data_IF_767940358296
#
_entry.id   IF_767940358296
#
_cell.length_a   1.000
_cell.length_b   1.000
_cell.length_c   1.000
_cell.angle_alpha   90.00
_cell.angle_beta   90.00
_cell.angle_gamma   90.00
#
_symmetry.space_group_name_H-M   'P 1'
#
loop_
_entity.id
_entity.type
_entity.pdbx_description
1 polymer ?
#
# COMPACT_ATOMS: atom_id res chain seq x y z
N UNK A 1 -42.85 15.98 13.05
CA UNK A 1 -43.66 16.81 13.49
C UNK A 1 -42.92 18.54 14.00
N UNK A 2 -41.11 19.07 13.88
CA UNK A 2 -41.31 20.01 12.91
C UNK A 2 -41.20 20.62 11.05
N UNK A 3 -41.69 19.59 10.61
CA UNK A 3 -42.55 19.63 9.44
C UNK A 3 -43.86 19.94 9.33
N UNK A 4 -44.08 19.11 10.17
CA UNK A 4 -45.76 19.09 10.02
C UNK A 4 -46.63 17.99 9.66
N UNK A 5 -45.88 17.41 8.68
CA UNK A 5 -45.90 16.45 7.75
C UNK A 5 -46.57 15.12 8.67
N UNK A 6 -47.80 14.44 9.03
CA UNK A 6 -48.55 13.32 9.06
C UNK A 6 -48.01 11.96 8.18
N UNK A 7 -48.33 10.67 8.92
CA UNK A 7 -48.06 9.75 7.99
C UNK A 7 -48.79 9.07 9.05
N UNK A 8 -49.99 8.31 8.40
CA UNK A 8 -51.04 7.64 8.43
C UNK A 8 -50.49 6.35 8.40
N UNK A 9 -50.44 5.19 9.35
CA UNK A 9 -50.57 3.64 9.01
C UNK A 9 -51.64 3.33 8.66
N UNK A 10 -52.39 2.91 7.76
CA UNK A 10 -53.79 2.10 7.39
C UNK A 10 -54.00 1.27 8.39
N UNK A 11 -52.91 0.76 8.26
CA UNK A 11 -53.14 -1.33 9.07
C UNK A 11 -53.52 -1.41 10.31
N UNK A 12 -52.95 0.12 11.03
CA UNK A 12 -53.04 0.37 12.58
C UNK A 12 -53.82 1.17 13.49
N UNK A 13 -54.03 1.97 11.89
CA UNK A 13 -54.82 3.27 12.18
C UNK A 13 -54.58 4.41 13.31
N UNK A 14 -53.38 4.55 12.77
CA UNK A 14 -52.67 5.34 13.77
C UNK A 14 -51.96 6.29 12.89
N UNK A 15 -52.08 7.77 13.56
CA UNK A 15 -51.62 8.97 12.68
C UNK A 15 -50.61 9.40 13.62
N UNK A 16 -49.42 10.06 13.02
CA UNK A 16 -48.14 10.36 13.82
C UNK A 16 -48.54 11.83 14.27
N UNK A 17 -49.52 12.46 13.59
CA UNK A 17 -49.42 13.98 14.37
C UNK A 17 -50.66 14.03 15.59
N UNK A 18 -51.42 12.73 15.95
CA UNK A 18 -52.12 13.00 17.33
C UNK A 18 -51.96 12.36 18.20
N UNK A 19 -51.59 12.97 19.63
CA UNK A 19 -50.98 12.28 20.49
C UNK A 19 -51.13 10.72 21.05
N UNK A 20 -52.53 10.26 21.07
CA UNK A 20 -52.41 9.02 21.33
C UNK A 20 -52.03 8.03 19.76
N UNK A 21 -51.69 8.77 18.77
CA UNK A 21 -50.84 8.29 17.56
C UNK A 21 -49.21 8.06 18.01
N UNK A 22 -49.20 9.18 18.39
CA UNK A 22 -47.43 9.20 19.36
C UNK A 22 -47.11 8.15 20.41
N UNK A 23 -48.31 7.87 21.29
CA UNK A 23 -48.17 7.24 22.47
C UNK A 23 -48.07 5.53 21.55
N UNK A 24 -49.10 4.96 20.92
CA UNK A 24 -49.09 3.57 20.34
C UNK A 24 -48.14 3.54 19.08
N UNK A 25 -46.89 4.60 18.71
CA UNK A 25 -46.27 4.08 17.66
C UNK A 25 -44.32 4.43 19.15
N UNK A 26 -44.55 4.82 20.56
CA UNK A 26 -43.62 4.48 21.36
C UNK A 26 -43.89 2.87 21.64
N UNK A 27 -45.57 2.58 21.95
CA UNK A 27 -45.06 1.12 22.32
C UNK A 27 -45.39 0.19 21.27
N UNK A 28 -45.39 0.08 20.21
CA UNK A 28 -45.17 -0.52 18.95
C UNK A 28 -43.69 -0.50 19.25
N UNK A 29 -42.98 0.45 19.27
CA UNK A 29 -41.58 0.60 18.85
C UNK A 29 -40.69 -0.20 19.93
N UNK A 30 -41.24 0.18 21.09
CA UNK A 30 -40.95 -0.65 22.57
C UNK A 30 -41.11 -2.55 22.47
N UNK A 31 -42.09 -2.32 21.81
CA UNK A 31 -42.54 -4.37 21.93
C UNK A 31 -41.56 -4.63 20.66
N UNK A 32 -41.19 -4.11 19.29
CA UNK A 32 -40.72 -4.34 17.98
C UNK A 32 -39.49 -4.68 18.86
N UNK A 33 -38.07 -3.82 19.65
CA UNK A 33 -36.97 -3.45 20.10
C UNK A 33 -36.99 -4.99 21.37
N UNK A 34 -38.16 -4.95 22.41
CA UNK A 34 -37.93 -6.01 22.83
C UNK A 34 -38.04 -7.73 22.15
N UNK A 35 -38.77 -7.44 21.78
CA UNK A 35 -38.81 -8.59 21.00
C UNK A 35 -37.64 -9.11 20.08
N UNK A 36 -36.81 -7.96 19.26
CA UNK A 36 -35.74 -8.26 18.45
C UNK A 36 -34.52 -8.23 19.47
N UNK A 37 -34.33 -7.56 21.16
CA UNK A 37 -33.91 -8.23 21.92
C UNK A 37 -34.23 -9.92 22.61
N UNK A 38 -35.21 -10.27 22.90
CA UNK A 38 -35.50 -11.68 22.99
C UNK A 38 -35.57 -12.67 22.06
N UNK A 39 -35.45 -11.86 20.94
CA UNK A 39 -35.12 -13.24 19.55
C UNK A 39 -32.96 -13.43 19.64
N UNK A 40 -32.80 -12.29 19.88
CA UNK A 40 -31.08 -12.32 20.18
C UNK A 40 -30.32 -13.21 21.04
N UNK A 41 -31.24 -12.69 21.97
CA UNK A 41 -30.99 -13.64 23.39
C UNK A 41 -31.55 -14.74 23.36
N UNK A 42 -32.09 -15.38 22.60
CA UNK A 42 -32.30 -16.69 22.35
C UNK A 42 -31.33 -17.25 21.33
N UNK A 43 -31.10 -16.53 20.48
CA UNK A 43 -30.51 -17.19 19.62
C UNK A 43 -28.55 -17.48 20.28
N UNK A 44 -28.32 -16.32 21.16
CA UNK A 44 -26.98 -16.66 21.95
C UNK A 44 -27.01 -17.82 22.87
N UNK A 45 -28.19 -18.07 23.74
CA UNK A 45 -28.44 -19.10 24.36
C UNK A 45 -28.22 -20.34 23.44
N UNK A 46 -28.60 -20.75 22.33
CA UNK A 46 -28.78 -21.59 21.70
C UNK A 46 -27.35 -21.88 21.08
N UNK A 47 -26.87 -20.94 20.66
CA UNK A 47 -25.13 -21.02 20.32
C UNK A 47 -24.32 -21.43 21.65
N UNK A 48 -24.56 -20.64 22.64
CA UNK A 48 -23.70 -21.05 23.84
C UNK A 48 -23.82 -22.57 24.46
N UNK A 49 -25.08 -22.97 24.36
CA UNK A 49 -25.32 -24.65 24.45
C UNK A 49 -24.85 -25.81 23.47
N UNK A 50 -24.72 -25.13 22.07
CA UNK A 50 -23.75 -26.04 21.47
C UNK A 50 -22.17 -25.92 21.46
N UNK A 51 -21.64 -25.24 21.82
CA UNK A 51 -20.62 -24.25 22.24
C UNK A 51 -20.14 -25.76 23.63
N UNK A 52 -20.50 -25.14 24.76
CA UNK A 52 -20.52 -26.22 25.58
C UNK A 52 -20.80 -27.81 25.17
N UNK A 53 -21.94 -27.71 24.22
CA UNK A 53 -21.70 -29.59 23.79
C UNK A 53 -20.30 -30.32 22.81
N UNK A 54 -19.25 -28.86 22.26
CA UNK A 54 -18.83 -29.34 21.24
C UNK A 54 -19.29 -29.31 20.02
N UNK A 55 -20.12 -29.21 19.98
CA UNK A 55 -21.52 -29.21 18.33
C UNK A 55 -21.09 -27.67 17.70
N UNK A 56 -19.92 -28.41 16.28
CA UNK A 56 -19.54 -27.02 15.48
C UNK A 56 -20.74 -26.28 14.63
N UNK A 57 -20.60 -24.86 14.96
CA UNK A 57 -21.67 -23.91 14.25
C UNK A 57 -21.44 -23.64 12.96
N UNK A 58 -19.96 -23.70 12.67
CA UNK A 58 -19.74 -23.11 11.33
C UNK A 58 -19.53 -24.07 9.98
N UNK A 59 -20.51 -23.44 9.12
CA UNK A 59 -20.39 -23.76 7.63
C UNK A 59 -19.28 -23.84 7.23
N UNK A 60 -18.32 -25.29 6.69
CA UNK A 60 -17.11 -25.71 6.03
C UNK A 60 -17.17 -25.28 4.57
N UNK A 61 -18.62 -26.14 4.24
CA UNK A 61 -18.67 -25.53 2.80
C UNK A 61 -18.45 -24.38 2.13
N UNK A 62 -18.03 -23.22 3.23
CA UNK A 62 -17.74 -22.11 2.37
C UNK A 62 -16.19 -22.14 2.77
N UNK A 63 -15.69 -22.83 2.71
CA UNK A 63 -13.77 -23.34 3.02
C UNK A 63 -13.55 -23.59 2.10
N UNK A 64 -12.75 -22.94 1.32
CA UNK A 64 -11.80 -23.78 -0.04
C UNK A 64 -11.74 -25.12 0.07
N UNK A 65 -11.65 -25.97 -0.51
CA UNK A 65 -10.82 -27.68 -0.32
C UNK A 65 -12.12 -28.56 0.70
N UNK A 66 -13.02 -28.01 1.42
CA UNK A 66 -14.30 -29.01 1.63
C UNK A 66 -15.42 -28.90 1.25
N UNK A 67 -15.81 -30.19 1.15
CA UNK A 67 -17.69 -30.31 0.96
C UNK A 67 -18.14 -31.18 2.05
N UNK A 68 -19.66 -31.56 1.79
CA UNK A 68 -20.41 -32.30 2.61
C UNK A 68 -20.37 -33.77 1.91
N UNK A 69 -20.17 -34.76 2.15
CA UNK A 69 -20.67 -35.86 2.09
C UNK A 69 -22.23 -36.32 2.23
N UNK A 70 -22.75 -37.64 2.08
CA UNK A 70 -24.43 -38.19 1.43
C UNK A 70 -25.11 -37.73 2.94
N UNK A 71 -24.23 -37.92 4.00
CA UNK A 71 -24.49 -37.77 5.78
C UNK A 71 -24.54 -36.41 6.05
N UNK A 72 -23.66 -35.52 5.44
CA UNK A 72 -23.81 -33.99 5.92
C UNK A 72 -22.42 -34.41 6.97
N UNK A 73 -21.73 -34.80 6.42
CA UNK A 73 -19.86 -34.97 7.52
C UNK A 73 -19.49 -34.24 6.36
N UNK A 74 -18.47 -32.89 7.11
CA UNK A 74 -17.19 -32.64 6.26
C UNK A 74 -16.28 -33.44 5.72
N UNK A 75 -16.03 -33.78 4.41
CA UNK A 75 -14.46 -34.44 3.76
C UNK A 75 -13.81 -33.34 2.78
N UNK A 76 -12.89 -33.96 2.78
CA UNK A 76 -11.95 -32.75 1.98
C UNK A 76 -12.42 -33.21 0.41
N UNK A 77 -12.71 -32.11 -0.53
CA UNK A 77 -12.77 -31.88 -2.28
C UNK A 77 -11.68 -31.92 -2.37
N UNK A 78 -10.86 -33.28 -2.89
CA UNK A 78 -9.82 -33.66 -3.56
C UNK A 78 -9.50 -32.93 -4.79
N UNK A 79 -10.26 -31.78 -5.67
CA UNK A 79 -10.05 -31.32 -6.56
C UNK A 79 -10.00 -29.49 -6.17
N UNK A 80 -10.00 -29.79 -4.86
CA UNK A 80 -9.74 -27.93 -4.13
C UNK A 80 -8.85 -28.72 -2.93
N UNK A 81 -8.86 -29.40 -2.32
CA UNK A 81 -8.00 -29.84 -1.22
C UNK A 81 -6.25 -29.76 -1.55
N UNK A 82 -5.96 -30.64 -3.28
CA UNK A 82 -4.65 -30.64 -3.81
C UNK A 82 -4.15 -29.63 -4.21
N UNK A 83 -4.91 -27.85 -4.29
CA UNK A 83 -4.10 -26.65 -4.05
C UNK A 83 -4.05 -25.95 -2.45
N UNK A 84 -5.13 -26.04 -1.44
CA UNK A 84 -4.47 -26.46 -0.30
C UNK A 84 -3.82 -27.19 0.18
N UNK A 85 -3.13 -27.82 0.22
CA UNK A 85 -1.92 -28.74 0.31
C UNK A 85 -0.47 -27.70 -0.26
N UNK A 86 -0.75 -27.44 -1.99
CA UNK A 86 0.04 -26.46 -2.24
C UNK A 86 0.71 -25.40 -1.69
N UNK A 87 -0.91 -24.55 -1.89
CA UNK A 87 -0.24 -23.31 -0.46
C UNK A 87 -0.06 -23.43 0.26
N UNK A 88 0.02 -24.46 1.47
CA UNK A 88 0.91 -24.80 2.60
C UNK A 88 1.97 -25.35 2.38
N UNK A 89 2.15 -25.69 1.39
CA UNK A 89 3.54 -26.83 0.92
C UNK A 89 4.88 -25.17 0.66
N UNK A 90 4.00 -24.41 0.04
CA UNK A 90 4.85 -22.84 -0.44
C UNK A 90 5.19 -21.95 0.83
N UNK A 91 4.00 -22.48 1.27
CA UNK A 91 4.11 -21.22 2.56
C UNK A 91 4.97 -21.99 3.90
N UNK A 92 5.69 -23.28 3.71
CA UNK A 92 6.47 -23.34 4.40
C UNK A 92 7.54 -23.56 4.22
N UNK A 93 7.83 -23.84 2.93
CA UNK A 93 9.05 -22.75 1.94
C UNK A 93 9.41 -21.52 1.92
N UNK A 94 8.43 -20.77 2.79
CA UNK A 94 8.94 -19.33 2.74
C UNK A 94 8.14 -18.59 1.68
N UNK A 95 7.85 -19.03 1.05
CA UNK A 95 7.13 -18.47 -0.13
C UNK A 95 5.99 -17.12 0.35
N UNK A 96 5.89 -16.39 -0.14
CA UNK A 96 4.78 -14.69 0.22
C UNK A 96 3.40 -15.22 -0.27
N UNK A 97 2.48 -14.52 0.57
CA UNK A 97 1.12 -14.80 -0.28
C UNK A 97 0.64 -14.18 -1.11
N UNK A 98 1.93 -13.35 -1.42
CA UNK A 98 2.52 -12.54 -3.59
C UNK A 98 2.33 -13.42 -4.24
N UNK A 99 3.43 -14.72 -4.64
CA UNK A 99 3.39 -15.15 -5.02
C UNK A 99 2.67 -16.72 -5.18
N UNK A 100 2.15 -17.09 -4.05
CA UNK A 100 1.53 -17.59 -4.50
C UNK A 100 0.11 -17.89 -4.91
N UNK A 101 -0.44 -16.75 -4.95
CA UNK A 101 -1.70 -15.63 -5.14
C UNK A 101 -1.24 -15.76 -6.89
N UNK A 102 -0.28 -15.37 -7.04
CA UNK A 102 0.30 -15.44 -8.79
C UNK A 102 -0.11 -17.04 -8.82
N UNK A 103 0.66 -17.46 -8.80
CA UNK A 103 0.75 -18.52 -8.83
C UNK A 103 -0.65 -19.52 -9.66
N UNK A 104 -1.86 -19.49 -8.01
CA UNK A 104 -2.98 -19.95 -8.51
C UNK A 104 -3.17 -19.35 -9.43
N UNK A 105 -3.55 -17.86 -9.49
CA UNK A 105 -4.34 -16.82 -10.61
C UNK A 105 -3.90 -17.37 -12.36
N UNK A 106 -2.83 -18.20 -12.23
CA UNK A 106 -2.15 -17.99 -13.53
C UNK A 106 -2.38 -19.61 -13.87
N UNK A 107 -2.52 -20.55 -12.87
CA UNK A 107 -3.29 -22.04 -12.88
C UNK A 107 -4.44 -22.23 -13.19
N UNK A 108 -5.40 -21.00 -13.20
CA UNK A 108 -7.05 -20.69 -13.39
C UNK A 108 -7.84 -20.85 -12.17
N UNK A 109 -6.80 -21.40 -10.92
CA UNK A 109 -7.56 -21.44 -9.74
C UNK A 109 -8.54 -20.45 -9.17
N UNK A 110 -9.62 -20.86 -8.81
CA UNK A 110 -10.52 -19.68 -8.26
C UNK A 110 -11.45 -19.69 -6.76
N UNK A 111 -11.49 -18.68 -6.23
CA UNK A 111 -11.67 -18.98 -4.63
C UNK A 111 -13.20 -19.41 -4.91
N UNK A 112 -14.07 -19.88 -3.17
CA UNK A 112 -14.88 -20.26 -3.57
C UNK A 112 -16.00 -19.60 -3.99
N UNK A 113 -15.58 -18.64 -3.85
CA UNK A 113 -16.83 -17.38 -4.39
C UNK A 113 -16.71 -16.85 -6.16
N UNK A 114 -15.75 -18.17 -6.90
CA UNK A 114 -15.66 -17.66 -7.95
C UNK A 114 -14.75 -16.28 -8.45
N UNK A 115 -13.92 -15.89 -7.68
CA UNK A 115 -13.06 -14.79 -7.74
C UNK A 115 -11.25 -15.11 -7.97
N UNK A 116 -10.72 -14.38 -8.62
CA UNK A 116 -9.42 -14.14 -8.15
C UNK A 116 -8.78 -14.25 -6.80
N UNK A 117 -7.65 -14.57 -6.64
CA UNK A 117 -7.00 -14.46 -4.90
C UNK A 117 -6.38 -13.39 -4.86
N UNK A 118 -6.42 -13.44 -3.90
CA UNK A 118 -5.85 -11.90 -3.67
C UNK A 118 -5.10 -11.59 -2.31
N UNK A 119 -3.57 -11.44 -1.78
CA UNK A 119 -2.94 -11.50 -0.32
C UNK A 119 -3.53 -11.69 0.31
N UNK A 120 -4.43 -11.09 1.00
CA UNK A 120 -5.25 -11.59 1.97
C UNK A 120 -6.22 -12.40 2.46
N UNK A 121 -6.58 -12.89 1.20
CA UNK A 121 -7.07 -14.32 1.24
C UNK A 121 -6.33 -15.57 1.30
N UNK A 122 -4.99 -15.68 1.02
CA UNK A 122 -4.33 -16.59 0.88
C UNK A 122 -3.63 -16.71 2.11
N UNK A 123 -3.44 -15.61 2.98
CA UNK A 123 -2.97 -15.52 4.60
C UNK A 123 -3.78 -15.93 5.23
N UNK A 124 -5.21 -15.42 5.08
CA UNK A 124 -6.09 -16.35 5.99
C UNK A 124 -6.57 -17.02 5.83
N UNK A 125 -6.57 -18.30 4.22
CA UNK A 125 -6.51 -19.65 4.43
C UNK A 125 -5.48 -20.11 5.11
N UNK A 126 -3.61 -19.59 5.31
CA UNK A 126 -2.86 -20.23 6.15
C UNK A 126 -2.94 -20.45 7.14
N UNK A 127 -3.45 -19.25 7.65
CA UNK A 127 -3.58 -19.18 9.58
C UNK A 127 -5.12 -19.62 9.95
N UNK A 128 -5.26 -20.79 8.80
CA UNK A 128 -6.79 -20.95 9.40
C UNK A 128 -6.62 -22.61 9.76
N UNK A 129 -6.63 -22.76 11.56
CA UNK A 129 -6.80 -24.26 12.14
C UNK A 129 -7.79 -25.50 11.20
N UNK A 130 -9.08 -24.84 10.60
CA UNK A 130 -9.70 -25.50 9.88
C UNK A 130 -8.90 -26.68 9.05
N UNK A 131 -7.40 -26.40 8.11
CA UNK A 131 -7.11 -27.30 7.06
C UNK A 131 -6.27 -28.40 7.92
N UNK A 132 -5.92 -28.46 9.18
CA UNK A 132 -5.00 -29.09 9.90
C UNK A 132 -6.22 -30.37 10.98
N UNK A 133 -7.55 -30.08 10.51
CA UNK A 133 -8.57 -30.56 11.35
C UNK A 133 -8.99 -30.18 12.37
N UNK A 134 -8.86 -29.17 13.15
CA UNK A 134 -9.18 -28.61 14.28
C UNK A 134 -10.17 -27.29 13.84
N UNK A 135 -10.48 -27.51 14.91
CA UNK A 135 -11.89 -26.00 14.97
C UNK A 135 -12.03 -25.00 16.23
N UNK A 136 -12.23 -23.69 16.09
CA UNK A 136 -12.25 -22.73 16.85
C UNK A 136 -13.57 -22.01 17.19
N UNK A 137 -14.56 -22.41 17.73
CA UNK A 137 -15.76 -21.68 18.24
C UNK A 137 -15.46 -20.46 18.72
N UNK A 138 -16.49 -19.78 18.52
CA UNK A 138 -16.74 -18.27 18.97
C UNK A 138 -15.25 -17.58 19.00
N UNK A 139 -14.58 -17.59 17.66
CA UNK A 139 -13.47 -16.76 16.92
C UNK A 139 -13.49 -15.50 16.80
N UNK A 140 -15.21 -15.06 16.70
CA UNK A 140 -15.03 -13.71 16.72
C UNK A 140 -16.88 -13.91 17.07
N UNK A 141 -17.02 -12.60 17.44
CA UNK A 141 -18.42 -12.30 18.52
C UNK A 141 -19.01 -10.92 18.17
N UNK A 142 -20.31 -10.81 18.28
CA UNK A 142 -21.10 -9.49 18.12
C UNK A 142 -20.86 -8.66 19.20
N UNK A 143 -20.18 -7.47 18.80
CA UNK A 143 -20.05 -6.67 20.18
C UNK A 143 -21.12 -5.60 20.31
N UNK A 144 -21.56 -4.89 21.25
CA UNK A 144 -22.56 -3.64 21.53
C UNK A 144 -22.57 -2.82 21.06
N UNK A 145 -21.65 -2.67 19.62
CA UNK A 145 -21.71 -1.55 18.37
C UNK A 145 -22.62 -2.64 17.84
N UNK A 146 -23.01 -3.92 17.74
CA UNK A 146 -23.43 -4.44 17.07
C UNK A 146 -22.22 -4.82 15.40
N UNK A 147 -21.32 -4.79 15.93
CA UNK A 147 -20.18 -5.17 14.56
C UNK A 147 -19.18 -6.52 14.90
N UNK A 148 -19.21 -7.29 13.89
CA UNK A 148 -18.34 -8.63 14.51
C UNK A 148 -17.30 -8.34 14.40
N UNK A 149 -16.61 -8.34 15.70
CA UNK A 149 -15.09 -8.79 15.76
C UNK A 149 -14.40 -9.80 15.90
N UNK A 150 -13.28 -9.94 16.29
CA UNK A 150 -12.05 -11.25 16.30
C UNK A 150 -12.32 -11.22 18.28
N UNK A 151 -12.27 -12.29 18.65
CA UNK A 151 -12.50 -12.60 19.95
C UNK A 151 -11.21 -12.17 20.06
N UNK A 152 -10.76 -11.76 21.30
CA UNK A 152 -9.07 -11.52 21.96
C UNK A 152 -8.97 -12.08 22.93
N UNK A 153 -9.81 -12.84 23.83
CA UNK A 153 -10.10 -13.01 25.23
C UNK A 153 -11.50 -12.19 25.81
N UNK A 154 -11.95 -11.63 25.08
CA UNK A 154 -13.59 -10.66 25.38
C UNK A 154 -14.11 -11.44 25.74
N UNK A 155 -14.68 -12.76 24.96
CA UNK A 155 -15.67 -13.90 25.33
C UNK A 155 -14.94 -15.05 25.28
N UNK A 156 -15.80 -16.23 26.09
CA UNK A 156 -15.34 -17.60 26.15
C UNK A 156 -15.42 -18.24 24.87
N UNK A 157 -13.56 -18.84 24.15
CA UNK A 157 -13.95 -19.40 23.02
C UNK A 157 -13.83 -20.81 23.45
N UNK A 158 -13.82 -21.49 22.51
CA UNK A 158 -13.45 -23.21 22.88
C UNK A 158 -12.63 -24.14 21.48
N UNK A 159 -11.83 -24.64 21.95
CA UNK A 159 -10.90 -25.02 21.37
C UNK A 159 -11.38 -26.64 20.83
N UNK A 160 -11.61 -27.49 19.69
CA UNK A 160 -11.70 -28.41 19.24
C UNK A 160 -10.84 -29.13 18.27
N UNK A 161 -10.19 -30.05 18.86
CA UNK A 161 -9.20 -30.64 17.60
C UNK A 161 -9.12 -32.21 17.28
N UNK A 162 -9.44 -32.25 16.12
CA UNK A 162 -9.25 -33.32 15.24
C UNK A 162 -11.09 -33.24 15.06
N UNK A 163 -11.81 -32.43 14.56
CA UNK A 163 -13.56 -32.17 14.41
C UNK A 163 -13.64 -32.28 13.59
N UNK A 164 -12.92 -32.76 12.36
CA UNK A 164 -13.10 -33.22 11.07
C UNK A 164 -12.05 -33.54 10.08
N UNK A 165 -12.23 -34.30 8.99
CA UNK A 165 -10.62 -34.52 8.11
C UNK A 165 -9.84 -33.24 7.86
N UNK A 166 -8.61 -33.82 8.22
CA UNK A 166 -7.41 -32.82 7.59
C UNK A 166 -7.11 -32.75 6.59
N UNK A 167 -7.26 -31.53 5.71
CA UNK A 167 -6.33 -31.24 4.66
C UNK A 167 -5.03 -31.47 4.35
N UNK A 168 -4.48 -30.77 5.45
CA UNK A 168 -2.96 -30.69 5.45
C UNK A 168 -2.39 -31.51 7.08
N UNK A 169 -1.27 -32.01 6.95
CA UNK A 169 -1.23 -32.81 8.52
C UNK A 169 -0.69 -31.24 9.63
N UNK A 170 -0.53 -31.75 10.60
CA UNK A 170 -0.46 -30.69 11.60
C UNK A 170 0.92 -30.13 11.82
N UNK A 171 1.91 -30.88 11.30
CA UNK A 171 3.30 -30.55 10.87
C UNK A 171 3.76 -29.83 9.92
N UNK A 172 3.20 -29.64 8.73
CA UNK A 172 3.03 -28.97 7.84
C UNK A 172 2.30 -27.54 8.02
N UNK A 173 1.25 -28.08 8.30
CA UNK A 173 0.68 -26.67 9.14
C UNK A 173 1.26 -25.51 10.03
N UNK A 174 2.09 -26.29 10.80
CA UNK A 174 3.12 -25.46 12.17
C UNK A 174 4.26 -25.19 11.33
N UNK A 175 4.75 -25.76 10.28
CA UNK A 175 5.45 -25.18 9.72
C UNK A 175 5.66 -24.09 8.77
N UNK A 176 4.43 -23.78 8.50
CA UNK A 176 3.68 -22.64 7.54
C UNK A 176 3.84 -21.36 8.39
N UNK A 177 3.32 -21.51 9.55
CA UNK A 177 3.00 -20.90 10.79
C UNK A 177 4.15 -19.98 11.10
N UNK A 178 5.60 -21.10 11.40
CA UNK A 178 6.96 -20.69 11.86
C UNK A 178 6.71 -20.03 10.73
N UNK A 179 7.13 -20.13 9.59
CA UNK A 179 7.81 -19.55 8.08
C UNK A 179 6.86 -18.15 8.33
N UNK A 180 5.75 -17.85 8.58
CA UNK A 180 5.48 -16.53 8.23
C UNK A 180 5.17 -16.02 9.48
N UNK A 181 5.22 -16.41 11.06
CA UNK A 181 6.17 -15.44 11.64
C UNK A 181 7.13 -14.85 11.95
N UNK A 182 8.69 -16.08 11.57
CA UNK A 182 9.75 -15.54 11.71
C UNK A 182 10.09 -14.78 10.24
N UNK A 183 8.86 -14.20 9.03
CA UNK A 183 8.87 -12.92 8.53
C UNK A 183 8.09 -11.72 9.09
N UNK A 184 7.78 -12.20 9.82
CA UNK A 184 6.38 -10.86 10.76
C UNK A 184 8.04 -10.40 11.89
N UNK A 185 8.52 -11.34 12.06
CA UNK A 185 9.49 -11.13 13.50
C UNK A 185 10.59 -10.00 12.05
N UNK A 186 11.35 -10.89 11.18
CA UNK A 186 12.64 -10.40 10.37
C UNK A 186 11.66 -8.76 10.08
N UNK A 187 10.48 -8.26 9.85
CA UNK A 187 10.07 -7.40 9.32
C UNK A 187 9.87 -6.59 10.46
N UNK A 188 9.58 -6.91 11.95
CA UNK A 188 8.96 -6.45 12.63
C UNK A 188 10.42 -6.13 13.63
N UNK A 189 11.62 -6.47 13.30
CA UNK A 189 12.98 -6.08 13.86
C UNK A 189 13.32 -4.89 13.85
N UNK A 190 13.61 -4.14 14.42
CA UNK A 190 14.03 -2.61 14.75
C UNK A 190 12.52 -1.70 14.47
N UNK A 191 11.37 -2.05 14.77
CA UNK A 191 10.54 -1.03 14.79
C UNK A 191 10.27 -0.36 15.76
N UNK A 192 11.44 0.01 17.08
CA UNK A 192 11.50 1.06 17.91
C UNK A 192 12.72 2.09 16.98
N UNK A 193 11.93 3.15 16.66
CA UNK A 193 11.87 4.80 15.97
C UNK A 193 12.18 5.33 17.43
N UNK A 194 13.86 5.27 17.59
CA UNK A 194 14.45 6.05 18.12
C UNK A 194 14.99 7.45 17.92
N UNK A 195 15.43 8.20 18.30
CA UNK A 195 15.32 9.39 17.86
C UNK A 195 16.76 9.32 16.73
N UNK A 196 16.33 10.54 15.53
CA UNK A 196 17.19 10.36 14.65
C UNK A 196 18.74 11.23 15.16
N UNK A 197 19.89 10.34 15.37
CA UNK A 197 21.04 10.65 15.68
C UNK A 197 21.60 9.59 14.93
N UNK A 198 23.23 10.23 15.06
CA UNK A 198 24.23 9.45 14.46
C UNK A 198 24.31 8.10 15.03
N UNK A 199 23.64 7.98 16.31
CA UNK A 199 24.41 7.36 17.01
C UNK A 199 23.08 6.01 16.86
N UNK A 200 21.94 6.53 16.67
CA UNK A 200 21.41 5.71 16.49
C UNK A 200 20.80 5.08 15.59
N UNK A 201 20.93 5.71 14.28
CA UNK A 201 21.01 5.55 12.86
C UNK A 201 22.66 5.83 12.13
N UNK A 202 23.85 4.99 12.69
CA UNK A 202 25.00 5.64 12.24
C UNK A 202 25.31 5.60 10.50
N UNK A 203 24.31 5.37 9.92
CA UNK A 203 24.11 4.63 8.47
C UNK A 203 23.45 5.99 8.05
N UNK A 204 22.88 7.09 8.30
CA UNK A 204 21.85 8.05 8.43
C UNK A 204 23.35 8.89 7.25
N UNK A 205 22.35 9.32 5.67
CA UNK A 205 23.32 9.84 5.26
C UNK A 205 24.55 9.12 4.60
N UNK A 206 24.82 8.05 5.08
CA UNK A 206 25.26 7.42 4.84
C UNK A 206 25.33 6.06 3.60
N UNK A 207 23.71 6.18 2.84
CA UNK A 207 23.11 5.11 2.74
C UNK A 207 22.51 5.48 1.47
N UNK A 208 22.85 4.77 0.07
CA UNK A 208 22.68 4.97 -1.09
C UNK A 208 22.03 3.50 -1.84
N UNK A 209 20.92 4.54 -3.06
CA UNK A 209 20.10 3.32 -3.60
C UNK A 209 21.15 2.81 -5.04
N UNK A 210 22.01 1.83 -5.16
CA UNK A 210 22.79 1.40 -6.18
C UNK A 210 22.30 1.23 -7.62
N UNK A 211 21.23 1.73 -7.83
CA UNK A 211 20.61 1.53 -9.31
C UNK A 211 20.62 3.25 -9.75
N UNK A 212 21.00 4.36 -8.79
CA UNK A 212 20.94 5.25 -9.23
C UNK A 212 21.47 6.47 -8.63
N UNK A 213 22.67 6.11 -7.34
CA UNK A 213 23.36 6.42 -6.50
C UNK A 213 22.83 7.70 -5.79
N UNK A 214 21.30 8.32 -5.45
CA UNK A 214 21.19 9.08 -4.59
C UNK A 214 20.84 8.18 -3.19
N UNK A 215 20.71 9.28 -2.17
CA UNK A 215 20.72 8.97 -0.90
C UNK A 215 18.94 8.27 -0.67
N UNK A 216 19.36 7.69 0.23
CA UNK A 216 18.23 6.59 0.96
C UNK A 216 17.51 7.96 2.12
N UNK A 217 16.36 7.96 2.03
CA UNK A 217 15.64 8.91 2.91
C UNK A 217 14.41 7.75 4.40
N UNK A 218 14.86 8.49 5.13
CA UNK A 218 13.55 7.57 5.66
C UNK A 218 11.90 7.62 5.65
N UNK A 219 11.48 6.60 5.90
CA UNK A 219 9.73 6.39 5.73
C UNK A 219 9.58 5.77 6.93
N UNK A 220 8.56 6.71 7.50
CA UNK A 220 7.84 6.45 8.69
C UNK A 220 6.20 5.60 8.22
N UNK A 221 5.81 4.51 8.07
CA UNK A 221 4.69 4.14 7.85
C UNK A 221 3.49 4.83 9.07
N UNK A 222 2.47 4.87 8.35
CA UNK A 222 1.40 5.37 9.21
C UNK A 222 0.78 4.85 10.19
N UNK A 223 1.37 3.29 10.52
CA UNK A 223 1.18 2.93 11.86
C UNK A 223 2.00 3.27 13.37
N UNK A 224 2.97 4.23 12.96
CA UNK A 224 3.95 4.95 13.71
C UNK A 224 4.88 3.56 14.47
N UNK A 225 5.21 2.51 13.56
CA UNK A 225 5.65 1.06 14.56
C UNK A 225 6.76 0.73 13.74
N UNK A 226 6.96 1.08 12.10
CA UNK A 226 8.05 0.95 10.97
C UNK A 226 8.64 1.94 10.39
N UNK A 227 10.16 1.87 10.28
CA UNK A 227 10.97 2.62 9.70
C UNK A 227 11.49 2.02 8.59
N UNK A 228 11.60 2.29 7.38
CA UNK A 228 12.22 2.05 6.45
C UNK A 228 13.49 2.89 5.68
N UNK A 229 13.98 2.86 4.88
CA UNK A 229 14.72 3.78 3.96
C UNK A 229 14.75 3.34 2.83
N UNK A 230 13.89 4.66 1.96
CA UNK A 230 13.54 4.77 0.48
C UNK A 230 14.45 5.30 -0.23
N UNK A 231 14.74 5.29 -1.98
CA UNK A 231 15.22 5.46 -2.46
C UNK A 231 14.63 7.37 -3.14
N UNK A 232 15.59 8.24 -2.80
CA UNK A 232 14.97 9.66 -3.08
C UNK A 232 15.65 10.33 -4.29
N UNK A 233 16.19 9.45 -5.31
CA UNK A 233 15.36 9.55 -6.44
C UNK A 233 14.25 9.33 -7.12
N UNK A 234 13.76 7.88 -6.59
CA UNK A 234 12.42 7.54 -7.36
C UNK A 234 11.56 8.28 -6.37
N UNK A 235 11.79 9.22 -5.17
CA UNK A 235 10.71 10.12 -4.75
C UNK A 235 10.57 11.07 -5.53
N UNK A 236 12.02 11.89 -6.17
CA UNK A 236 11.93 13.61 -6.79
C UNK A 236 11.55 12.94 -8.16
N UNK A 237 12.05 12.26 -9.05
CA UNK A 237 11.92 11.90 -10.39
C UNK A 237 10.73 10.41 -10.73
N UNK A 238 10.12 9.90 -10.17
CA UNK A 238 9.08 9.13 -10.45
C UNK A 238 9.86 7.61 -10.42
N UNK A 239 9.22 6.57 -10.87
CA UNK A 239 9.63 5.14 -10.95
C UNK A 239 10.45 4.96 -12.53
N UNK A 240 9.90 5.66 -13.17
CA UNK A 240 10.45 6.28 -14.35
C UNK A 240 12.32 6.26 -14.28
N UNK A 241 12.90 6.82 -13.47
CA UNK A 241 13.87 7.20 -13.28
C UNK A 241 14.77 6.54 -12.52
N UNK A 242 14.09 5.72 -11.65
CA UNK A 242 14.81 4.86 -10.66
C UNK A 242 13.64 3.66 -10.38
N UNK A 243 13.53 2.25 -10.26
CA UNK A 243 12.57 1.64 -9.81
C UNK A 243 12.76 2.24 -8.19
N UNK A 244 13.82 2.42 -7.19
CA UNK A 244 14.53 2.40 -6.47
C UNK A 244 14.55 1.28 -5.43
N UNK A 245 15.06 1.39 -4.38
CA UNK A 245 14.71 0.52 -2.80
C UNK A 245 13.66 0.92 -2.10
N UNK A 246 13.80 -0.12 -1.13
CA UNK A 246 12.56 0.45 0.16
C UNK A 246 13.50 -0.76 1.13
N UNK A 247 14.13 -0.55 1.97
CA UNK A 247 14.47 -1.29 2.41
C UNK A 247 14.65 -1.03 4.24
N UNK A 248 14.01 -1.97 4.95
CA UNK A 248 13.62 -2.19 6.57
C UNK A 248 15.11 -1.80 7.28
N UNK A 249 14.48 -0.77 8.67
CA UNK A 249 15.79 -0.44 9.14
C UNK A 249 16.23 -1.62 9.64
N UNK A 250 15.55 -2.39 10.32
CA UNK A 250 16.38 -3.73 11.25
C UNK A 250 17.45 -4.62 10.30
N UNK A 251 16.94 -5.20 9.13
CA UNK A 251 17.71 -5.58 7.97
C UNK A 251 18.46 -4.38 7.73
N UNK A 252 18.78 -3.20 7.68
CA UNK A 252 19.75 -2.55 7.67
C UNK A 252 20.76 -2.53 8.34
N UNK A 253 20.21 -2.21 9.98
CA UNK A 253 20.79 -2.22 10.89
C UNK A 253 21.73 -3.98 11.27
N UNK A 254 21.32 -5.07 10.90
CA UNK A 254 21.97 -6.02 10.86
C UNK A 254 23.41 -6.16 10.00
N UNK A 255 23.06 -5.83 8.59
CA UNK A 255 23.74 -5.36 7.73
C UNK A 255 25.20 -4.05 7.86
N UNK A 256 24.79 -3.16 8.74
CA UNK A 256 25.76 -2.41 8.76
C UNK A 256 27.27 -2.31 9.79
N UNK A 257 28.33 -3.06 8.75
CA UNK A 257 29.61 -3.68 9.00
C UNK A 257 30.55 -2.65 8.20
N UNK A 258 30.34 -1.36 7.38
CA UNK A 258 31.32 -0.43 7.07
C UNK A 258 31.32 0.81 7.47
N UNK A 259 32.81 0.85 6.91
CA UNK A 259 32.92 2.53 7.59
C UNK A 259 33.22 3.44 5.60
N UNK A 260 32.02 4.09 5.81
CA UNK A 260 32.15 5.12 4.81
C UNK A 260 30.68 4.79 3.89
N UNK A 261 30.46 5.36 2.79
CA UNK A 261 29.34 5.13 1.92
C UNK A 261 28.92 4.08 1.41
N UNK A 262 27.70 3.33 1.57
CA UNK A 262 26.59 2.32 1.45
C UNK A 262 26.08 2.12 0.02
N UNK A 263 26.03 1.52 -0.87
CA UNK A 263 25.29 1.71 -1.97
C UNK A 263 24.57 0.29 -1.72
N UNK A 264 23.53 0.40 -1.47
CA UNK A 264 22.65 -0.39 -1.68
C UNK A 264 21.54 -1.24 -2.73
N UNK A 265 21.47 -2.38 -3.53
CA UNK A 265 20.52 -2.66 -3.97
C UNK A 265 19.69 -3.87 -3.64
N UNK A 266 18.46 -3.71 -4.09
CA UNK A 266 17.32 -4.87 -4.13
C UNK A 266 17.12 -6.08 -5.23
N UNK A 267 16.92 -7.39 -5.15
CA UNK A 267 16.38 -8.05 -5.76
C UNK A 267 15.45 -8.73 -5.51
N UNK A 268 14.59 -8.88 -5.85
CA UNK A 268 13.29 -9.67 -5.74
C UNK A 268 13.81 -11.33 -6.06
N UNK A 269 13.38 -11.97 -5.03
CA UNK A 269 13.95 -13.51 -4.50
C UNK A 269 12.54 -14.15 -5.52
N UNK A 270 12.77 -15.44 -5.66
CA UNK A 270 11.94 -16.29 -6.28
C UNK A 270 10.44 -16.58 -5.54
N UNK A 271 10.81 -16.44 -3.68
CA UNK A 271 10.04 -16.83 -2.93
C UNK A 271 9.28 -15.65 -2.76
N UNK A 272 9.66 -14.46 -3.39
CA UNK A 272 9.04 -13.04 -3.23
C UNK A 272 9.56 -12.04 -1.82
N UNK A 273 10.46 -12.77 -1.29
CA UNK A 273 11.31 -12.29 -0.41
C UNK A 273 11.99 -11.07 -0.66
N UNK A 274 12.92 -10.19 -0.23
CA UNK A 274 13.58 -9.10 -1.06
C UNK A 274 14.65 -9.18 -0.30
N UNK A 275 16.35 -9.46 -1.52
CA UNK A 275 17.21 -9.58 -0.99
C UNK A 275 17.94 -8.47 -1.16
N UNK A 276 19.15 -8.07 -0.19
CA UNK A 276 20.01 -6.76 -0.57
C UNK A 276 21.24 -7.39 -0.68
N UNK A 277 21.72 -6.19 -1.45
CA UNK A 277 23.18 -6.25 -2.08
C UNK A 277 23.85 -5.32 -1.04
N UNK A 278 25.05 -4.83 -0.81
CA UNK A 278 25.56 -3.95 -0.40
C UNK A 278 26.60 -3.71 -1.33
N UNK A 279 27.41 -2.86 -1.42
CA UNK A 279 28.36 -2.15 -1.94
C UNK A 279 28.91 -0.90 -1.37
N UNK A 280 30.40 -1.11 -1.50
CA UNK A 280 31.26 0.29 -1.29
C UNK A 280 31.32 0.96 -2.38
N UNK A 281 31.67 1.96 -1.85
CA UNK A 281 31.68 3.40 -3.43
C UNK A 281 33.01 3.27 -4.04
N UNK A 282 33.79 2.90 -3.74
CA UNK A 282 34.58 2.57 -4.73
C UNK A 282 34.30 1.18 -5.76
N UNK A 283 33.76 0.04 -5.47
CA UNK A 283 33.14 -1.35 -6.17
C UNK A 283 31.98 -0.70 -6.92
N UNK A 284 30.97 0.31 -6.11
CA UNK A 284 29.57 1.14 -7.05
C UNK A 284 29.87 1.80 -8.06
N UNK A 285 31.19 3.00 -7.79
CA UNK A 285 31.76 3.67 -8.93
C UNK A 285 32.48 2.95 -9.99
N UNK A 286 32.89 1.73 -9.82
CA UNK A 286 33.92 1.13 -10.47
C UNK A 286 32.12 0.05 -11.54
N UNK A 287 31.65 0.02 -11.28
CA UNK A 287 30.39 -0.85 -11.91
C UNK A 287 29.37 0.57 -12.79
N UNK A 288 29.58 1.38 -12.40
CA UNK A 288 28.46 2.31 -12.91
C UNK A 288 29.47 3.48 -13.81
N UNK A 289 30.80 3.18 -14.04
CA UNK A 289 31.62 4.08 -14.89
C UNK A 289 30.75 4.97 -16.20
N UNK A 290 30.09 4.40 -16.26
CA UNK A 290 29.14 4.63 -18.16
C UNK A 290 27.96 5.30 -17.62
N UNK A 291 27.28 5.41 -16.92
CA UNK A 291 25.79 5.40 -16.31
C UNK A 291 25.48 6.38 -15.50
N UNK A 292 26.27 7.33 -14.40
CA UNK A 292 25.59 8.66 -13.87
C UNK A 292 25.24 9.28 -14.57
N UNK A 293 23.83 9.34 -14.44
CA UNK A 293 23.12 10.83 -15.55
C UNK A 293 24.27 12.41 -13.76
N UNK A 294 24.70 13.20 -14.77
CA UNK A 294 25.39 14.40 -14.40
C UNK A 294 24.05 14.56 -13.10
N UNK A 295 24.34 14.96 -11.88
CA UNK A 295 23.91 15.36 -10.95
C UNK A 295 23.07 16.24 -11.31
N UNK A 296 21.65 16.36 -11.83
CA UNK A 296 21.08 17.85 -11.79
C UNK A 296 21.10 18.43 -10.48
N UNK A 297 22.20 20.12 -11.42
CA UNK A 297 22.36 20.74 -9.74
C UNK A 297 20.77 21.19 -9.01
N UNK A 298 21.34 21.79 -7.62
CA UNK A 298 20.24 22.24 -6.90
C UNK A 298 19.81 23.72 -7.63
N UNK A 299 18.77 24.07 -7.33
CA UNK A 299 18.41 25.49 -7.82
C UNK A 299 18.59 26.50 -7.40
N UNK A 300 19.78 26.63 -7.18
CA UNK A 300 20.40 27.54 -6.56
C UNK A 300 20.87 28.65 -7.72
N UNK A 301 21.23 30.26 -7.09
CA UNK A 301 21.94 31.11 -8.12
C UNK A 301 23.26 30.54 -8.72
N UNK A 302 24.22 30.02 -8.23
CA UNK A 302 25.10 29.67 -8.49
C UNK A 302 25.05 28.18 -9.75
N UNK A 303 24.64 27.60 -9.22
CA UNK A 303 24.34 26.55 -10.80
C UNK A 303 23.30 27.33 -11.41
N UNK A 304 22.42 28.14 -11.48
CA UNK A 304 21.78 28.74 -12.83
C UNK A 304 21.59 30.88 -12.32
N UNK A 305 22.66 31.19 -12.49
CA UNK A 305 23.24 32.39 -12.10
C UNK A 305 21.88 33.37 -12.85
N UNK A 306 21.37 32.79 -14.28
CA UNK A 306 20.19 33.75 -14.67
C UNK A 306 18.42 33.41 -14.60
N UNK A 307 18.63 32.19 -13.09
CA UNK A 307 17.31 31.74 -12.92
C UNK A 307 16.41 33.49 -12.47
N UNK A 308 16.79 34.23 -12.11
CA UNK A 308 15.81 35.65 -12.02
C UNK A 308 15.60 36.47 -13.01
N UNK A 309 16.42 35.85 -14.22
CA UNK A 309 16.84 37.21 -15.32
C UNK A 309 16.47 36.93 -16.34
N UNK A 310 15.22 35.26 -16.19
CA UNK A 310 14.46 34.63 -17.72
C UNK A 310 13.15 35.36 -17.44
N UNK A 311 12.68 35.63 -18.76
CA UNK A 311 11.45 35.64 -18.69
C UNK A 311 10.64 35.05 -19.83
N UNK A 312 9.21 35.32 -20.03
CA UNK A 312 8.44 34.38 -21.55
C UNK A 312 8.34 36.23 -22.57
N UNK A 313 8.73 36.04 -23.38
CA UNK A 313 8.85 37.08 -24.33
C UNK A 313 7.33 36.96 -25.25
N UNK A 314 6.16 36.40 -24.73
CA UNK A 314 5.02 36.40 -24.97
C UNK A 314 4.02 37.21 -23.32
N UNK A 315 4.59 36.74 -23.03
CA UNK A 315 3.63 37.74 -21.55
C UNK A 315 4.09 38.15 -20.06
N UNK A 316 5.50 38.28 -20.42
CA UNK A 316 6.67 38.91 -19.75
C UNK A 316 6.32 38.29 -17.93
N UNK A 317 5.63 37.20 -17.73
CA UNK A 317 6.00 36.56 -16.74
C UNK A 317 7.45 35.65 -16.51
N UNK A 318 8.32 35.49 -15.61
CA UNK A 318 9.25 34.64 -15.22
C UNK A 318 9.34 33.20 -15.29
N UNK A 319 10.28 33.02 -15.98
CA UNK A 319 10.10 31.03 -16.14
C UNK A 319 10.67 30.99 -15.20
N UNK A 320 10.23 29.29 -14.88
CA UNK A 320 10.96 28.75 -13.50
C UNK A 320 11.31 27.60 -13.93
N UNK A 321 11.97 27.04 -13.49
CA UNK A 321 12.73 25.73 -13.22
C UNK A 321 11.69 24.39 -13.55
N UNK A 322 12.18 23.72 -14.41
CA UNK A 322 11.18 22.48 -14.56
C UNK A 322 11.95 21.29 -14.50
N UNK A 323 11.90 20.12 -14.00
CA UNK A 323 13.13 19.09 -14.39
C UNK A 323 11.93 18.20 -15.08
N UNK A 324 12.55 17.43 -16.07
CA UNK A 324 11.51 16.78 -17.38
C UNK A 324 11.56 15.43 -16.33
N UNK A 325 10.94 14.63 -16.07
CA UNK A 325 10.48 13.40 -15.38
C UNK A 325 10.74 12.27 -16.15
N UNK A 326 10.72 12.37 -17.48
CA UNK A 326 11.12 11.38 -18.48
C UNK A 326 12.52 11.62 -19.12
N UNK A 327 12.71 12.41 -19.34
CA UNK A 327 14.46 12.88 -19.97
C UNK A 327 15.36 13.37 -18.69
N UNK A 328 14.72 13.73 -17.64
CA UNK A 328 16.12 13.99 -16.34
C UNK A 328 16.37 15.34 -17.30
N UNK A 329 15.83 16.28 -18.14
CA UNK A 329 16.26 17.44 -18.27
C UNK A 329 16.10 18.55 -17.87
N UNK A 330 17.02 19.07 -17.59
CA UNK A 330 16.59 20.88 -16.87
C UNK A 330 15.84 21.30 -18.17
N UNK A 331 14.56 22.30 -18.50
CA UNK A 331 14.09 22.61 -18.75
C UNK A 331 13.30 24.29 -18.35
N UNK A 332 13.04 25.35 -18.99
CA UNK A 332 12.61 26.52 -18.03
C UNK A 332 11.11 26.51 -18.54
N UNK A 333 9.81 27.12 -18.02
CA UNK A 333 8.55 26.71 -18.18
C UNK A 333 8.11 28.38 -17.67
N UNK A 334 7.38 28.55 -18.49
CA UNK A 334 6.01 30.10 -17.78
C UNK A 334 5.49 30.44 -17.07
N UNK A 335 5.89 30.59 -15.77
CA UNK A 335 4.92 30.72 -15.02
C UNK A 335 3.28 31.60 -14.88
N UNK A 336 3.40 32.11 -16.35
CA UNK A 336 1.91 32.59 -16.29
C UNK A 336 1.09 31.90 -16.94
N UNK A 337 1.64 30.82 -18.02
CA UNK A 337 0.96 29.71 -18.73
C UNK A 337 0.68 28.62 -17.26
N UNK A 338 1.78 28.00 -16.40
CA UNK A 338 0.89 27.34 -15.60
C UNK A 338 0.12 27.27 -14.46
N UNK A 339 0.32 29.20 -14.37
CA UNK A 339 -0.82 29.33 -12.83
C UNK A 339 -1.85 29.80 -14.18
N UNK A 340 -2.12 30.88 -14.78
CA UNK A 340 -3.07 30.79 -15.79
C UNK A 340 -3.79 30.52 -16.95
N UNK A 341 -3.19 29.11 -17.31
CA UNK A 341 -3.54 27.78 -18.53
C UNK A 341 -2.80 28.40 -19.36
N UNK A 342 -2.29 27.77 -20.59
CA UNK A 342 -2.02 27.48 -22.20
C UNK A 342 -2.71 28.50 -23.14
N UNK A 343 -3.74 28.81 -22.72
CA UNK A 343 -5.15 29.78 -23.15
C UNK A 343 -4.54 31.40 -22.98
N UNK A 344 -3.86 31.66 -21.88
CA UNK A 344 -3.54 32.66 -21.50
C UNK A 344 -2.22 32.98 -22.15
N UNK A 345 -1.00 32.18 -22.64
CA UNK A 345 0.02 32.45 -22.84
C UNK A 345 0.35 30.74 -23.41
N UNK A 346 0.43 31.28 -24.50
CA UNK A 346 0.86 29.70 -25.69
C UNK A 346 2.77 28.78 -24.72
N UNK A 347 2.99 29.12 -23.86
CA UNK A 347 3.68 28.58 -23.14
C UNK A 347 4.91 28.11 -23.37
N UNK A 348 5.98 29.51 -23.17
CA UNK A 348 7.05 28.81 -23.70
C UNK A 348 8.16 28.17 -22.58
N UNK A 349 8.64 26.39 -23.46
CA UNK A 349 9.24 25.97 -22.63
C UNK A 349 10.43 25.79 -23.39
N UNK A 350 11.63 25.81 -22.85
CA UNK A 350 13.05 26.20 -23.28
C UNK A 350 14.22 25.54 -22.23
N UNK A 351 14.84 24.55 -23.19
CA UNK A 351 15.77 23.87 -22.53
C UNK A 351 16.77 24.44 -21.86
N UNK A 352 17.74 24.45 -20.85
CA UNK A 352 18.66 24.47 -20.05
C UNK A 352 19.57 24.86 -21.11
N UNK A 353 20.25 24.03 -21.57
CA UNK A 353 21.44 23.57 -22.63
C UNK A 353 21.29 24.83 -23.18
N UNK A 354 19.70 25.41 -23.88
CA UNK A 354 19.54 26.00 -24.88
C UNK A 354 20.13 28.17 -24.13
N UNK A 355 19.86 28.38 -22.94
CA UNK A 355 19.94 29.34 -21.96
C UNK A 355 21.82 29.40 -21.55
N UNK A 356 21.96 28.22 -21.16
CA UNK A 356 23.56 28.28 -21.17
C UNK A 356 24.54 28.55 -22.07
N UNK A 357 24.42 27.95 -23.71
CA UNK A 357 24.53 28.43 -25.09
C UNK A 357 24.53 29.74 -25.21
N UNK A 358 23.83 30.47 -24.38
CA UNK A 358 24.03 31.96 -24.87
C UNK A 358 24.58 33.08 -23.92
N UNK A 359 25.25 32.11 -22.92
CA UNK A 359 26.88 32.59 -22.69
C UNK A 359 26.13 33.55 -20.65
N UNK A 360 27.04 34.39 -20.38
CA UNK A 360 26.73 34.85 -19.14
C UNK A 360 25.40 36.11 -19.09
N UNK A 361 24.39 36.19 -18.92
CA UNK A 361 23.36 37.03 -18.65
C UNK A 361 23.26 37.78 -17.33
N UNK A 362 23.60 39.54 -17.97
CA UNK A 362 24.30 40.32 -17.14
C UNK A 362 22.43 41.26 -16.68
N UNK A 363 21.85 40.89 -17.31
CA UNK A 363 20.25 41.51 -18.02
C UNK A 363 19.10 40.93 -17.75
N UNK A 364 18.04 41.48 -17.59
CA UNK A 364 16.73 40.76 -17.84
C UNK A 364 16.59 40.46 -19.34
N UNK A 365 16.24 39.34 -20.04
CA UNK A 365 15.82 38.94 -20.96
C UNK A 365 14.56 37.99 -21.06
N UNK A 366 13.58 38.77 -22.20
CA UNK A 366 12.67 38.04 -22.55
C UNK A 366 12.34 36.92 -23.71
N UNK A 367 12.74 35.76 -23.43
CA UNK A 367 12.68 34.13 -24.45
C UNK A 367 11.20 34.57 -25.23
N UNK A 368 11.37 34.01 -26.33
CA UNK A 368 10.41 33.54 -27.91
C UNK A 368 10.94 32.51 -28.32
N UNK A 369 9.67 31.65 -28.83
CA UNK A 369 10.30 30.60 -29.40
C UNK A 369 9.09 30.61 -30.55
N UNK A 370 10.19 30.36 -31.83
CA UNK A 370 9.53 30.18 -32.95
C UNK A 370 9.59 29.12 -33.40
N UNK A 371 8.98 28.19 -34.32
CA UNK A 371 8.88 26.96 -34.89
C UNK A 371 9.34 27.49 -36.33
N UNK A 372 10.66 26.73 -36.57
CA UNK A 372 10.70 27.13 -38.26
C UNK A 372 9.43 26.02 -39.03
N UNK A 373 9.91 26.34 -40.82
CA UNK A 373 8.96 25.83 -41.76
C UNK A 373 8.74 24.55 -41.53
N UNK A 374 10.10 23.40 -41.18
CA UNK A 374 10.14 22.19 -40.79
C UNK A 374 9.55 21.86 -39.79
N UNK A 375 8.84 22.65 -38.13
CA UNK A 375 9.01 22.55 -37.57
C UNK A 375 9.84 22.36 -36.04
N UNK A 376 11.15 22.96 -36.59
CA UNK A 376 12.46 22.77 -36.03
C UNK A 376 12.02 24.16 -34.81
N UNK A 377 12.61 23.92 -33.43
CA UNK A 377 12.21 24.93 -32.52
C UNK A 377 13.53 25.70 -32.84
N UNK A 378 12.98 27.55 -32.60
CA UNK A 378 14.23 28.37 -32.62
C UNK A 378 13.87 28.94 -31.58
N UNK A 379 15.05 29.66 -30.55
CA UNK A 379 14.49 30.34 -29.70
C UNK A 379 15.66 31.53 -30.00
N UNK A 380 14.70 32.87 -29.65
CA UNK A 380 15.53 34.14 -29.64
C UNK A 380 14.98 35.17 -28.34
N UNK A 381 16.08 35.88 -27.80
CA UNK A 381 15.50 36.36 -26.73
C UNK A 381 15.58 37.97 -26.91
N UNK A 382 15.03 39.47 -26.27
CA UNK A 382 15.08 40.15 -26.44
C UNK A 382 15.39 40.66 -24.87
N UNK A 383 15.83 42.14 -24.73
CA UNK A 383 16.07 42.78 -23.47
C UNK A 383 14.62 43.85 -23.22
N UNK A 384 13.68 44.19 -24.03
CA UNK A 384 11.88 44.61 -24.07
C UNK A 384 11.32 43.45 -23.57
N UNK A 385 11.03 44.56 -22.69
CA UNK A 385 9.84 43.81 -22.48
C UNK A 385 8.51 43.63 -23.43
N UNK A 386 7.66 42.35 -23.50
CA UNK A 386 6.80 42.69 -24.39
C UNK A 386 5.66 43.32 -23.96
N UNK A 387 5.30 44.76 -24.73
CA UNK A 387 4.09 45.05 -23.96
C UNK A 387 2.57 43.93 -24.27
N UNK A 388 1.86 44.28 -23.23
CA UNK A 388 0.52 43.24 -22.83
C UNK A 388 -0.42 43.15 -24.11
#
# INVERSE_FOLDING_TARGET
KELNVGVFFELQNINTLSGEGELMLTILAAFAQAESESGSAGAKMVYQRKYEAGIPVQYLERSFGYTKDERGVYIADESEAVWVRKIYEMAADGYTPAVIKRYLNENGVKTVGGTKWIDSTVFRLIENEIYKGDYIMHKHFVNEERKLVRNRGEVDAWYIEDDHEAIVSPELWQKAQDAIEAKRDYLAEGSVIEEFTEDNYPYMNRIFCAKCGHPLYKRIYSNGNRLNWGCSGTKRYGKSFCEGINIPDGVLRKAWHFDGNMYIDEKPSVKGTKEFTYLKESSWKRRHKKKVPEAIPENTEEAYPYRKKIFCGLCGSRLVRHVNPKSHKVIWICNGAKRKGVAFCGGTRIPDSVIRGWGEIKKDIYIQRKDDKNGKKRYSYTSKKPTA
#
